data_IF_878644938292
#
_entry.id   IF_878644938292
#
_cell.length_a   1.000
_cell.length_b   1.000
_cell.length_c   1.000
_cell.angle_alpha   90.00
_cell.angle_beta   90.00
_cell.angle_gamma   90.00
#
_symmetry.space_group_name_H-M   'P 1'
#
loop_
_entity.id
_entity.type
_entity.pdbx_description
1 polymer ?
#
# COMPACT_ATOMS: atom_id res chain seq x y z
N UNK A 1 3.43 6.92 -26.85
CA UNK A 1 2.04 7.15 -25.66
C UNK A 1 2.92 7.48 -24.46
N UNK A 2 2.77 8.22 -23.33
CA UNK A 2 3.20 8.34 -22.04
C UNK A 2 2.84 7.45 -21.23
N UNK A 3 4.14 6.34 -20.75
CA UNK A 3 3.68 5.64 -19.90
C UNK A 3 3.67 6.01 -18.50
N UNK A 4 2.53 6.50 -18.15
CA UNK A 4 2.50 6.68 -16.51
C UNK A 4 3.26 6.36 -15.67
N UNK A 5 4.28 6.60 -13.97
CA UNK A 5 4.27 5.85 -13.63
C UNK A 5 3.38 5.21 -12.73
N UNK A 6 3.99 4.26 -12.38
CA UNK A 6 3.33 3.52 -11.50
C UNK A 6 2.78 3.23 -9.59
N UNK A 7 2.12 3.13 -9.31
CA UNK A 7 1.75 3.42 -7.91
C UNK A 7 3.27 3.26 -7.01
N UNK A 8 3.75 2.45 -7.07
CA UNK A 8 5.04 1.91 -6.94
C UNK A 8 6.19 3.31 -6.78
N UNK A 9 6.19 3.32 -8.32
CA UNK A 9 7.31 3.83 -9.13
C UNK A 9 7.09 6.09 -8.21
N UNK A 10 5.69 5.96 -7.63
CA UNK A 10 5.68 7.38 -7.16
C UNK A 10 5.71 7.70 -5.99
N UNK A 11 5.13 6.27 -5.19
CA UNK A 11 5.43 6.34 -3.71
C UNK A 11 7.42 6.53 -3.57
N UNK A 12 7.99 5.30 -4.46
CA UNK A 12 9.45 5.74 -4.04
C UNK A 12 9.95 6.78 -4.63
N UNK A 13 9.89 7.52 -5.38
CA UNK A 13 10.02 8.72 -5.65
C UNK A 13 9.57 10.37 -4.31
N UNK A 14 8.63 9.74 -3.86
CA UNK A 14 7.95 10.74 -2.90
C UNK A 14 8.84 10.25 -1.84
N UNK A 15 9.45 9.11 -1.24
CA UNK A 15 10.05 8.19 0.05
C UNK A 15 11.91 8.85 -0.75
N UNK A 16 12.18 8.96 -1.48
CA UNK A 16 13.47 9.28 -1.92
C UNK A 16 13.87 10.67 -2.13
N UNK A 17 12.85 11.23 -1.95
CA UNK A 17 12.85 13.00 -1.98
C UNK A 17 12.67 13.43 -0.75
N UNK A 18 12.56 12.44 0.72
CA UNK A 18 12.63 12.95 2.10
C UNK A 18 13.89 12.74 2.57
N UNK A 19 14.71 12.10 1.67
CA UNK A 19 16.40 12.34 2.19
C UNK A 19 16.24 11.51 3.50
N UNK A 20 17.60 11.52 4.21
CA UNK A 20 17.83 10.08 5.64
C UNK A 20 17.99 11.20 6.73
N UNK A 21 17.76 12.16 6.46
CA UNK A 21 17.13 12.87 7.98
C UNK A 21 16.46 12.52 9.13
N UNK A 22 16.03 13.34 9.96
CA UNK A 22 14.88 13.73 11.05
C UNK A 22 13.46 14.03 9.65
N UNK A 23 12.49 13.50 10.06
CA UNK A 23 11.23 13.83 9.27
C UNK A 23 10.55 14.82 9.36
N UNK A 24 10.61 15.87 8.59
CA UNK A 24 10.34 17.72 9.13
C UNK A 24 8.81 17.59 8.22
N UNK A 25 8.09 18.19 8.94
CA UNK A 25 6.20 18.82 8.29
C UNK A 25 7.20 19.11 7.17
N UNK A 26 7.95 20.19 7.10
CA UNK A 26 7.73 20.66 5.29
C UNK A 26 7.91 19.61 4.59
N UNK A 27 9.06 18.51 4.81
CA UNK A 27 9.45 17.29 4.26
C UNK A 27 8.01 16.66 3.39
N UNK A 28 7.57 16.35 4.93
CA UNK A 28 6.33 15.37 4.57
C UNK A 28 5.04 16.21 3.91
N UNK A 29 5.08 17.32 4.27
CA UNK A 29 3.71 18.32 3.44
C UNK A 29 4.23 18.82 1.79
N UNK A 30 5.34 18.16 1.21
CA UNK A 30 5.51 18.18 0.40
C UNK A 30 5.81 17.26 -0.56
N UNK A 31 6.22 16.20 0.40
CA UNK A 31 6.56 14.78 -0.61
C UNK A 31 5.11 13.86 -0.50
N UNK A 32 4.72 13.45 0.61
CA UNK A 32 4.41 12.36 1.61
C UNK A 32 2.72 13.06 1.38
N UNK A 33 2.40 14.05 1.76
CA UNK A 33 0.79 14.42 1.61
C UNK A 33 -0.02 14.54 0.00
N UNK A 34 0.75 14.92 -0.56
CA UNK A 34 0.53 14.67 -2.38
C UNK A 34 -0.04 13.62 -2.30
N UNK A 35 0.16 12.03 -1.84
CA UNK A 35 -0.09 10.70 -2.13
C UNK A 35 -1.54 10.89 -1.54
N UNK A 36 -1.92 11.52 -0.66
CA UNK A 36 -3.41 11.46 -0.03
C UNK A 36 -3.99 12.38 -0.19
N UNK A 37 -4.09 13.05 -1.80
CA UNK A 37 -4.75 14.44 -2.03
C UNK A 37 -6.17 14.75 -2.29
N UNK A 38 -6.93 13.25 -2.32
CA UNK A 38 -8.32 13.34 -2.00
C UNK A 38 -8.93 13.08 -0.57
N UNK A 39 -8.16 12.42 0.37
CA UNK A 39 -8.04 13.10 1.53
C UNK A 39 -8.05 14.11 1.91
N UNK A 40 -7.06 14.48 1.72
CA UNK A 40 -6.53 16.17 2.02
C UNK A 40 -8.03 16.99 1.85
N UNK A 41 -8.33 16.64 0.76
CA UNK A 41 -9.32 17.33 -0.15
C UNK A 41 -10.32 17.30 0.68
N UNK A 42 -10.93 16.23 0.44
CA UNK A 42 -12.42 16.31 1.56
C UNK A 42 -12.22 16.42 3.15
N UNK A 43 -11.28 15.82 3.69
CA UNK A 43 -11.22 16.01 5.58
C UNK A 43 -10.16 17.03 6.03
N UNK A 44 -9.45 17.79 5.28
CA UNK A 44 -8.30 18.51 5.32
C UNK A 44 -8.82 19.33 6.50
N UNK A 45 -9.69 19.76 6.90
CA UNK A 45 -10.00 20.78 7.82
C UNK A 45 -10.58 20.43 9.26
N UNK A 46 -9.98 18.96 9.50
CA UNK A 46 -10.22 18.18 10.69
C UNK A 46 -8.64 17.14 10.87
N UNK A 47 -8.25 16.99 11.65
CA UNK A 47 -7.27 16.57 12.24
C UNK A 47 -8.06 15.15 12.68
N UNK A 48 -7.19 14.10 11.69
CA UNK A 48 -7.89 12.82 11.86
C UNK A 48 -6.69 11.94 12.52
N UNK A 49 -7.04 11.50 13.74
CA UNK A 49 -6.43 10.97 15.11
C UNK A 49 -5.99 9.37 15.17
N UNK A 50 -7.16 8.72 14.35
CA UNK A 50 -7.93 7.76 14.43
C UNK A 50 -6.97 6.85 13.17
N UNK A 51 -5.97 7.22 13.01
CA UNK A 51 -5.18 6.30 12.06
C UNK A 51 -4.63 4.97 12.52
N UNK A 52 -4.79 4.63 13.74
CA UNK A 52 -4.23 3.12 14.19
C UNK A 52 -4.99 2.17 14.42
N UNK A 53 -6.97 2.81 14.02
CA UNK A 53 -7.96 2.08 13.84
C UNK A 53 -8.32 1.76 12.43
N UNK A 54 -8.14 2.87 11.47
CA UNK A 54 -8.50 2.88 9.79
C UNK A 54 -7.45 4.06 9.47
N UNK A 55 -6.61 3.43 8.41
CA UNK A 55 -5.21 4.54 7.86
C UNK A 55 -6.22 5.35 7.03
N UNK A 56 -5.43 6.28 6.52
CA UNK A 56 -5.88 7.42 5.68
C UNK A 56 -6.06 6.90 4.04
N UNK A 57 -6.70 6.62 2.99
CA UNK A 57 -6.47 5.97 1.66
C UNK A 57 -5.61 6.87 1.06
N UNK A 58 -4.51 5.82 0.29
CA UNK A 58 -4.05 6.60 -0.55
C UNK A 58 -4.84 7.08 -1.69
N UNK A 59 -4.25 7.85 -2.50
CA UNK A 59 -5.46 8.03 -4.07
C UNK A 59 -4.74 7.19 -5.21
N UNK A 60 -4.13 6.13 -4.85
CA UNK A 60 -3.66 4.81 -5.46
C UNK A 60 -4.54 4.11 -5.30
N UNK A 61 -4.96 3.93 -4.23
CA UNK A 61 -6.06 2.45 -3.57
C UNK A 61 -7.13 2.79 -4.73
N UNK A 62 -7.52 3.58 -5.31
CA UNK A 62 -9.00 3.38 -6.71
C UNK A 62 -8.38 3.33 -7.62
N UNK A 63 -7.30 3.54 -8.17
CA UNK A 63 -6.94 2.71 -9.48
C UNK A 63 -6.15 1.45 -9.75
N UNK A 64 -5.47 1.05 -8.17
CA UNK A 64 -4.87 -0.50 -7.89
C UNK A 64 -6.17 -0.92 -8.05
N UNK A 65 -7.47 -0.48 -7.23
CA UNK A 65 -8.63 -1.77 -7.01
C UNK A 65 -9.48 -1.69 -8.67
N UNK A 66 -9.18 -0.91 -9.15
CA UNK A 66 -9.61 -0.53 -11.00
C UNK A 66 -9.06 -1.50 -11.64
N UNK A 67 -7.65 -1.20 -11.39
CA UNK A 67 -7.22 -1.97 -12.32
C UNK A 67 -7.15 -4.07 -11.73
N UNK A 68 -7.25 -4.05 -10.59
CA UNK A 68 -7.38 -5.44 -10.11
C UNK A 68 -9.01 -6.04 -11.06
N UNK A 69 -9.97 -5.40 -10.53
CA UNK A 69 -11.62 -5.62 -11.26
C UNK A 69 -11.17 -5.30 -12.67
N UNK A 70 -10.50 -4.62 -13.26
CA UNK A 70 -10.16 -4.79 -15.30
C UNK A 70 -9.74 -5.90 -15.68
N UNK A 71 -8.73 -6.27 -14.74
CA UNK A 71 -7.97 -7.55 -15.68
C UNK A 71 -9.26 -9.13 -15.54
N UNK A 72 -10.02 -8.72 -13.96
CA UNK A 72 -11.07 -9.73 -13.52
C UNK A 72 -12.03 -9.95 -14.69
N UNK A 73 -12.71 -8.76 -15.00
CA UNK A 73 -13.61 -8.93 -16.82
C UNK A 73 -12.61 -9.24 -18.21
N UNK A 74 -11.82 -8.50 -18.00
CA UNK A 74 -10.95 -8.80 -19.63
C UNK A 74 -10.64 -10.01 -19.27
N UNK A 75 -9.87 -11.09 -18.37
CA UNK A 75 -9.00 -11.93 -18.28
C UNK A 75 -9.69 -13.51 -17.73
N UNK A 76 -10.57 -12.87 -16.69
CA UNK A 76 -10.97 -14.02 -16.09
C UNK A 76 -9.70 -15.02 -15.30
N UNK A 77 -9.31 -16.31 -15.66
CA UNK A 77 -8.53 -17.20 -15.15
C UNK A 77 -6.91 -16.96 -15.82
N UNK A 78 -6.54 -15.74 -16.63
CA UNK A 78 -5.46 -15.05 -16.56
C UNK A 78 -5.30 -13.72 -15.63
N UNK A 79 -6.29 -13.41 -14.80
CA UNK A 79 -5.67 -12.30 -14.37
C UNK A 79 -5.04 -12.80 -12.85
N UNK A 80 -4.94 -14.11 -12.86
CA UNK A 80 -4.30 -14.55 -11.51
C UNK A 80 -2.62 -14.57 -11.59
N UNK A 81 -2.33 -14.25 -13.01
CA UNK A 81 -0.57 -14.15 -13.19
C UNK A 81 -0.13 -12.66 -12.26
N UNK A 82 -1.38 -12.11 -12.69
CA UNK A 82 -0.95 -10.21 -12.66
C UNK A 82 -1.61 -10.24 -11.15
N UNK A 83 -2.21 -10.91 -10.71
CA UNK A 83 -2.61 -10.88 -8.65
C UNK A 83 -1.56 -11.46 -8.24
N UNK A 84 -1.18 -12.66 -8.58
CA UNK A 84 -0.02 -13.30 -8.13
C UNK A 84 1.23 -13.12 -7.77
N UNK A 85 1.69 -11.75 -9.11
CA UNK A 85 2.88 -11.22 -9.14
C UNK A 85 2.70 -9.92 -8.25
N UNK A 86 1.42 -9.36 -7.95
CA UNK A 86 1.26 -8.44 -6.30
C UNK A 86 1.01 -8.70 -5.62
N UNK A 87 0.34 -10.02 -5.05
CA UNK A 87 1.09 -10.56 -4.21
C UNK A 87 2.11 -11.23 -3.23
N UNK A 88 2.96 -11.50 -4.38
CA UNK A 88 4.25 -11.49 -4.27
C UNK A 88 5.14 -10.02 -4.12
N UNK A 89 4.90 -9.25 -4.27
CA UNK A 89 5.46 -7.94 -4.49
C UNK A 89 4.56 -6.98 -3.08
N UNK A 90 3.68 -7.88 -2.35
CA UNK A 90 3.01 -6.99 -1.31
C UNK A 90 3.52 -7.76 0.28
N UNK A 91 4.02 -8.90 -0.23
CA UNK A 91 4.89 -9.68 0.52
C UNK A 91 6.58 -9.34 0.95
N UNK A 92 6.61 -9.15 -0.27
CA UNK A 92 8.10 -8.97 0.31
C UNK A 92 8.02 -7.27 0.50
N UNK A 93 7.52 -6.48 0.38
CA UNK A 93 7.19 -5.00 0.95
C UNK A 93 6.76 -5.43 2.23
N UNK A 94 5.82 -6.38 2.61
CA UNK A 94 5.44 -6.47 4.21
C UNK A 94 6.99 -6.99 5.58
N UNK A 95 8.00 -7.95 4.47
CA UNK A 95 8.75 -8.81 5.12
C UNK A 95 10.20 -7.50 5.03
N UNK A 96 10.19 -6.73 4.47
CA UNK A 96 11.16 -5.85 4.83
C UNK A 96 10.47 -4.74 5.83
N UNK A 97 9.70 -4.35 5.55
CA UNK A 97 8.99 -3.58 7.04
C UNK A 97 8.96 -3.82 8.09
N UNK A 98 8.57 -5.65 8.73
CA UNK A 98 8.90 -5.94 9.90
C UNK A 98 9.96 -6.85 10.21
N UNK A 99 11.27 -6.32 9.29
CA UNK A 99 12.14 -7.78 9.07
C UNK A 99 12.22 -8.84 9.21
N UNK A 100 11.24 -9.57 8.24
CA UNK A 100 11.25 -11.01 8.17
C UNK A 100 12.47 -11.54 7.36
N UNK A 101 13.35 -12.35 7.79
CA UNK A 101 14.14 -12.91 6.88
C UNK A 101 13.76 -13.29 4.84
N UNK A 102 12.05 -13.88 4.88
CA UNK A 102 12.22 -14.32 3.81
C UNK A 102 10.54 -13.64 3.21
N UNK A 103 9.88 -13.60 2.24
CA UNK A 103 8.73 -12.79 1.72
C UNK A 103 7.59 -14.51 1.80
N UNK A 104 8.22 -15.42 1.53
CA UNK A 104 7.69 -16.37 1.91
C UNK A 104 6.81 -17.00 3.18
N UNK A 105 7.80 -16.28 4.49
CA UNK A 105 7.66 -16.39 6.21
C UNK A 105 5.89 -15.20 6.22
N UNK A 106 5.87 -14.35 5.57
CA UNK A 106 4.65 -13.45 5.37
C UNK A 106 3.67 -14.59 4.43
N UNK A 107 2.55 -14.78 5.68
CA UNK A 107 1.17 -15.21 5.28
C UNK A 107 -0.02 -14.05 5.94
N UNK A 108 -0.34 -13.69 4.79
CA UNK A 108 -1.26 -12.13 4.92
C UNK A 108 -2.82 -13.58 5.30
N UNK A 109 -3.75 -12.95 6.41
CA UNK A 109 -4.84 -13.15 7.12
C UNK A 109 -5.88 -12.19 6.74
N UNK A 110 -6.77 -12.70 6.38
CA UNK A 110 -8.34 -11.71 6.25
C UNK A 110 -8.64 -11.04 8.26
N UNK A 111 -8.06 -11.54 9.02
CA UNK A 111 -7.92 -10.67 10.13
C UNK A 111 -6.86 -10.96 11.26
N UNK A 112 -6.85 -10.23 12.28
CA UNK A 112 -5.63 -10.54 13.33
C UNK A 112 -6.00 -12.19 14.04
N UNK A 113 -7.54 -11.94 14.26
CA UNK A 113 -8.11 -13.29 15.24
C UNK A 113 -7.42 -14.20 14.11
N UNK A 114 -7.65 -14.26 12.59
CA UNK A 114 -7.52 -15.43 12.00
C UNK A 114 -5.99 -15.91 11.84
N UNK A 115 -5.47 -15.01 12.00
CA UNK A 115 -3.81 -15.38 11.93
C UNK A 115 -3.33 -15.87 13.58
N UNK A 116 -4.03 -15.15 15.06
CA UNK A 116 -3.54 -15.73 16.15
C UNK A 116 -4.29 -17.39 16.25
N UNK A 117 -5.49 -17.52 15.53
CA UNK A 117 -5.89 -18.65 15.68
C UNK A 117 -5.01 -19.64 14.90
N UNK A 118 -4.03 -19.52 13.47
CA UNK A 118 -3.44 -20.21 12.90
C UNK A 118 -2.07 -20.97 13.22
N UNK A 119 -1.54 -20.06 14.65
CA UNK A 119 -0.26 -20.06 15.54
C UNK A 119 -1.00 -20.67 16.64
N UNK A 120 -2.15 -20.51 17.55
CA UNK A 120 -2.59 -21.39 18.53
C UNK A 120 -2.93 -22.40 18.43
N UNK A 121 -3.49 -22.92 17.33
CA UNK A 121 -4.39 -24.22 17.07
C UNK A 121 -3.25 -25.59 17.15
N UNK A 122 -2.08 -25.07 17.13
CA UNK A 122 -1.45 -26.22 16.82
C UNK A 122 -1.41 -27.88 17.86
#
# INVERSE_FOLDING_TARGET
MNVRATSAERIDAAIAALDSGPLTENALQRHVAPLFSRHKLAYGERIYLANHSLGRPLDATEDDIREGLSLWYSELGGAWDRWNAEIDAYRARLAMLVGAPRPDSIVPKTSAGQGLRAVLNT
#
